data_IF_634813204388
#
_entry.id   IF_634813204388
#
_cell.length_a   1.000
_cell.length_b   1.000
_cell.length_c   1.000
_cell.angle_alpha   90.00
_cell.angle_beta   90.00
_cell.angle_gamma   90.00
#
_symmetry.space_group_name_H-M   'P 1'
#
loop_
_entity.id
_entity.type
_entity.pdbx_description
1 polymer ?
#
# COMPACT_ATOMS: atom_id res chain seq x y z
N UNK A 1 5.47 -1.34 10.10
CA UNK A 1 4.53 -2.32 9.34
C UNK A 1 4.61 -3.36 9.51
N UNK A 2 6.45 -4.01 9.31
CA UNK A 2 6.81 -5.99 9.47
C UNK A 2 5.93 -6.01 10.63
N UNK A 3 6.26 -5.29 12.05
CA UNK A 3 5.64 -5.48 13.34
C UNK A 3 4.10 -6.16 13.05
N UNK A 4 3.19 -5.08 12.85
CA UNK A 4 1.97 -5.10 12.64
C UNK A 4 1.33 -6.35 11.72
N UNK A 5 2.08 -6.43 10.33
CA UNK A 5 2.16 -7.70 9.90
C UNK A 5 2.13 -8.74 10.72
N UNK A 6 3.20 -9.02 10.89
CA UNK A 6 3.29 -10.23 11.58
C UNK A 6 2.55 -10.58 12.89
N UNK A 7 2.11 -9.69 13.67
CA UNK A 7 0.92 -9.82 15.01
C UNK A 7 -0.32 -10.04 14.55
N UNK A 8 -0.43 -9.34 13.41
CA UNK A 8 -2.15 -9.55 12.25
C UNK A 8 -1.80 -10.82 11.93
N UNK A 9 -0.86 -11.50 11.23
CA UNK A 9 -1.07 -12.91 10.68
C UNK A 9 -1.15 -13.74 12.16
N UNK A 10 -0.29 -13.68 13.16
CA UNK A 10 -0.70 -14.52 13.95
C UNK A 10 -1.89 -14.79 14.86
N UNK A 11 -2.24 -13.26 14.65
CA UNK A 11 -4.22 -13.64 15.80
C UNK A 11 -4.84 -13.86 14.39
N UNK A 12 -5.10 -13.97 13.53
CA UNK A 12 -6.08 -14.41 11.97
C UNK A 12 -5.38 -15.65 11.99
N UNK A 13 -4.29 -16.38 12.38
CA UNK A 13 -3.95 -18.04 12.75
C UNK A 13 -4.63 -18.18 13.94
N UNK A 14 -5.34 -17.68 14.86
CA UNK A 14 -5.64 -18.01 16.40
C UNK A 14 -4.38 -18.40 17.17
N UNK A 15 -3.55 -18.01 16.83
CA UNK A 15 -2.50 -17.90 17.96
C UNK A 15 -2.65 -16.88 19.13
N UNK A 16 -1.98 -17.29 20.54
CA UNK A 16 -2.00 -16.43 21.60
C UNK A 16 -0.84 -15.75 21.47
N UNK A 17 -0.77 -14.39 21.54
CA UNK A 17 0.54 -13.70 20.83
C UNK A 17 1.02 -12.41 21.96
N UNK A 18 2.40 -13.10 22.54
CA UNK A 18 2.74 -11.69 23.32
C UNK A 18 4.07 -11.43 21.91
N UNK A 19 4.49 -10.50 21.84
CA UNK A 19 5.79 -9.67 20.97
C UNK A 19 5.87 -8.70 21.65
N UNK A 20 7.29 -8.42 21.34
CA UNK A 20 8.37 -7.14 22.00
C UNK A 20 8.67 -6.66 20.80
N UNK A 21 8.68 -5.72 20.18
CA UNK A 21 9.20 -4.89 18.56
C UNK A 21 9.26 -3.45 19.20
N UNK A 22 10.25 -2.94 18.12
CA UNK A 22 10.62 -1.77 18.39
C UNK A 22 9.27 -0.84 18.56
N UNK A 23 8.31 -0.91 18.15
CA UNK A 23 7.03 0.17 17.77
C UNK A 23 5.86 -0.68 18.56
N UNK A 24 5.63 -2.18 17.98
CA UNK A 24 4.57 -2.76 18.77
C UNK A 24 5.03 -3.56 20.16
N UNK A 25 4.49 -3.37 21.02
CA UNK A 25 4.71 -4.27 22.06
C UNK A 25 2.96 -5.12 22.76
N UNK A 26 2.71 -6.19 22.68
CA UNK A 26 1.92 -6.64 23.36
C UNK A 26 1.77 -8.27 23.73
N UNK A 27 1.20 -8.05 24.71
CA UNK A 27 1.30 -9.25 26.00
C UNK A 27 0.37 -9.99 25.86
N UNK A 28 0.10 -11.70 25.72
CA UNK A 28 -1.16 -12.32 26.12
C UNK A 28 -2.15 -12.56 25.41
N UNK A 29 -2.15 -11.51 24.17
CA UNK A 29 -3.74 -11.29 23.15
C UNK A 29 -3.61 -12.44 22.33
N UNK A 30 -5.28 -12.53 22.13
CA UNK A 30 -5.62 -13.48 21.22
C UNK A 30 -7.35 -12.55 20.48
N UNK A 31 -7.60 -13.55 19.44
CA UNK A 31 -8.97 -12.79 18.88
C UNK A 31 -9.77 -13.74 19.70
N UNK A 32 -11.32 -12.96 20.12
CA UNK A 32 -12.20 -13.11 20.78
C UNK A 32 -13.30 -13.72 20.13
N UNK A 33 -13.96 -15.41 19.59
CA UNK A 33 -14.61 -15.88 18.95
C UNK A 33 -15.76 -16.18 19.25
N UNK A 34 -16.64 -14.91 19.74
CA UNK A 34 -17.87 -14.87 20.47
C UNK A 34 -19.01 -15.57 19.97
N UNK A 35 -18.39 -15.96 18.23
CA UNK A 35 -19.71 -16.68 17.18
C UNK A 35 -19.15 -17.00 16.72
N UNK A 36 -17.75 -17.67 16.01
CA UNK A 36 -17.25 -17.83 15.38
C UNK A 36 -16.52 -19.76 15.20
N UNK A 37 -16.29 -20.37 14.30
CA UNK A 37 -15.79 -21.53 14.22
C UNK A 37 -13.71 -21.53 14.76
N UNK A 38 -13.63 -21.82 15.54
CA UNK A 38 -12.37 -22.39 16.12
C UNK A 38 -11.47 -22.66 15.42
N UNK A 39 -11.34 -21.76 14.23
CA UNK A 39 -10.45 -22.31 12.57
C UNK A 39 -9.68 -21.09 12.30
N UNK A 40 -8.21 -21.33 12.19
CA UNK A 40 -7.26 -20.25 11.10
C UNK A 40 -8.27 -19.44 10.39
N UNK A 41 -8.25 -17.95 10.17
CA UNK A 41 -8.54 -17.16 9.31
C UNK A 41 -7.72 -17.24 7.63
N UNK A 42 -8.39 -17.59 7.14
CA UNK A 42 -7.71 -17.53 5.72
C UNK A 42 -7.85 -16.45 4.96
N UNK A 43 -7.42 -15.18 5.34
CA UNK A 43 -7.20 -13.77 5.10
C UNK A 43 -6.13 -13.27 4.52
N UNK A 44 -5.26 -13.25 3.70
CA UNK A 44 -4.38 -12.67 3.06
C UNK A 44 -4.49 -11.22 3.33
N UNK A 45 -2.90 -11.38 3.88
CA UNK A 45 -2.41 -9.77 3.66
C UNK A 45 -2.16 -9.06 2.79
N UNK A 46 -2.25 -7.55 2.33
CA UNK A 46 -1.70 -7.06 1.31
C UNK A 46 -1.27 -5.45 1.97
N UNK A 47 0.33 -4.73 1.25
CA UNK A 47 0.76 -3.93 1.56
C UNK A 47 0.32 -2.68 0.57
N UNK A 48 -0.21 -1.75 1.01
CA UNK A 48 -0.35 -1.08 0.18
C UNK A 48 0.70 0.08 0.45
N UNK A 49 1.96 -0.09 -0.83
CA UNK A 49 3.30 0.73 -0.78
C UNK A 49 3.53 2.04 -1.78
N UNK A 50 3.91 2.54 -1.95
CA UNK A 50 4.54 3.75 -2.75
C UNK A 50 5.77 3.85 -3.01
N UNK A 51 6.34 3.61 -2.46
CA UNK A 51 8.26 4.14 -1.70
C UNK A 51 8.83 2.95 -2.02
N UNK A 52 9.87 2.79 -2.39
CA UNK A 52 11.02 1.78 -3.00
C UNK A 52 11.43 0.92 -1.58
N UNK A 53 11.54 1.30 -0.33
CA UNK A 53 11.67 0.80 0.83
C UNK A 53 10.80 -0.13 1.38
N UNK A 54 9.14 0.36 1.25
CA UNK A 54 8.29 -0.36 1.68
C UNK A 54 7.92 -1.20 0.47
N UNK A 55 8.25 -0.95 -0.41
CA UNK A 55 8.17 -2.45 -1.65
C UNK A 55 8.95 -3.64 -1.14
N UNK A 56 10.06 -3.03 -1.09
CA UNK A 56 11.31 -4.17 -0.54
C UNK A 56 10.54 -4.81 0.84
N UNK A 57 10.48 -4.07 2.18
CA UNK A 57 9.70 -4.73 3.16
C UNK A 57 8.20 -5.49 3.16
N UNK A 58 7.49 -4.97 1.58
CA UNK A 58 6.78 -6.09 1.76
C UNK A 58 7.31 -7.45 0.68
N UNK A 59 7.99 -7.16 -0.34
CA UNK A 59 8.98 -8.33 -0.97
C UNK A 59 9.14 -9.50 0.81
N UNK A 60 9.71 -8.78 1.51
CA UNK A 60 10.41 -9.79 2.87
C UNK A 60 9.22 -10.01 3.47
N UNK A 61 8.69 -9.92 3.64
CA UNK A 61 6.89 -10.42 4.85
C UNK A 61 6.31 -11.39 3.55
N UNK A 62 6.32 -10.95 2.41
CA UNK A 62 6.00 -12.22 1.51
C UNK A 62 6.84 -13.28 1.39
N UNK A 63 8.39 -13.36 1.32
CA UNK A 63 8.74 -14.41 1.13
C UNK A 63 9.19 -14.84 2.73
N UNK A 64 8.43 -14.39 3.79
CA UNK A 64 8.06 -15.24 4.86
C UNK A 64 6.77 -15.79 5.41
N UNK A 65 6.25 -15.35 4.17
CA UNK A 65 4.40 -16.17 4.23
C UNK A 65 3.61 -15.30 5.37
N UNK A 66 3.86 -13.85 5.39
CA UNK A 66 3.38 -13.21 6.22
C UNK A 66 2.35 -11.83 5.68
N UNK A 67 2.75 -12.05 4.80
CA UNK A 67 1.76 -10.91 3.42
C UNK A 67 1.59 -11.73 2.32
N UNK A 68 0.29 -11.74 1.77
CA UNK A 68 0.25 -12.36 -0.06
C UNK A 68 0.37 -11.33 -0.71
N UNK A 69 0.50 -10.25 -0.42
CA UNK A 69 1.25 -9.33 -1.85
C UNK A 69 1.27 -7.71 -1.78
N UNK A 70 1.26 -7.00 -2.65
CA UNK A 70 1.27 -5.70 -2.63
C UNK A 70 0.46 -4.62 -3.51
N UNK A 71 -0.40 -3.99 -3.45
CA UNK A 71 -1.00 -2.81 -4.47
C UNK A 71 0.27 -1.94 -4.93
N UNK A 72 0.00 -2.33 -6.23
CA UNK A 72 0.61 -1.30 -7.06
C UNK A 72 -0.26 -0.25 -7.43
N UNK A 73 0.76 1.03 -7.61
CA UNK A 73 0.10 2.17 -7.28
C UNK A 73 -0.82 2.65 -8.49
N UNK A 74 -1.33 3.90 -8.31
CA UNK A 74 -1.93 4.61 -9.71
C UNK A 74 -1.93 5.75 -9.48
N UNK A 75 -1.95 7.16 -10.53
CA UNK A 75 -1.57 8.11 -10.28
C UNK A 75 -0.39 8.52 -10.75
N UNK A 76 0.74 7.33 -10.57
CA UNK A 76 2.01 7.77 -11.33
C UNK A 76 2.44 6.96 -11.99
N UNK A 77 3.50 7.35 -12.63
CA UNK A 77 4.29 6.57 -13.96
C UNK A 77 4.08 5.55 -13.90
N UNK A 78 4.10 3.98 -14.84
CA UNK A 78 4.55 3.04 -15.18
C UNK A 78 6.00 2.61 -14.65
N UNK A 79 6.89 3.27 -14.62
CA UNK A 79 8.19 3.27 -14.34
C UNK A 79 8.55 3.55 -13.23
N UNK A 80 7.57 4.55 -12.16
CA UNK A 80 8.02 4.58 -10.70
C UNK A 80 7.83 2.64 -10.32
N UNK A 81 6.50 2.43 -10.83
CA UNK A 81 5.88 1.02 -10.19
C UNK A 81 7.03 -0.21 -10.88
N UNK A 82 7.58 0.18 -11.95
CA UNK A 82 8.78 -0.98 -12.74
C UNK A 82 9.85 -1.18 -11.56
N UNK A 83 10.41 0.03 -10.98
CA UNK A 83 11.05 0.60 -9.74
C UNK A 83 10.83 -0.32 -8.58
N UNK A 84 9.15 -0.32 -8.15
CA UNK A 84 9.11 -0.50 -6.98
C UNK A 84 8.59 -2.46 -7.34
N UNK A 85 8.73 -2.97 -8.21
CA UNK A 85 8.37 -4.14 -8.46
C UNK A 85 10.15 -4.80 -8.35
N UNK A 86 11.34 -4.28 -8.75
CA UNK A 86 12.35 -5.12 -8.71
C UNK A 86 12.64 -4.67 -7.34
N UNK A 87 12.14 -3.75 -5.84
CA UNK A 87 12.41 -3.93 -5.27
C UNK A 87 11.65 -4.74 -4.37
N UNK A 88 10.35 -4.83 -5.00
CA UNK A 88 9.67 -6.33 -4.00
C UNK A 88 10.39 -7.60 -4.23
N UNK A 89 10.95 -7.84 -5.74
CA UNK A 89 11.44 -9.15 -6.01
C UNK A 89 12.84 -8.70 -5.38
N UNK A 90 13.77 -8.45 -4.59
CA UNK A 90 14.72 -7.71 -4.09
C UNK A 90 14.79 -8.79 -2.44
N UNK A 91 13.42 -8.13 -2.25
CA UNK A 91 12.76 -8.03 -0.80
C UNK A 91 11.99 -9.93 -0.43
N UNK A 92 11.69 -10.03 -1.80
CA UNK A 92 11.32 -11.85 -1.06
C UNK A 92 12.18 -12.85 -1.39
N UNK A 93 13.18 -12.57 -2.61
CA UNK A 93 14.33 -12.99 -2.79
C UNK A 93 15.68 -13.22 -1.82
N UNK A 94 14.86 -11.91 -0.76
CA UNK A 94 16.33 -11.64 0.59
C UNK A 94 15.55 -12.62 1.55
N UNK A 95 14.65 -13.20 1.40
CA UNK A 95 13.94 -14.35 2.60
C UNK A 95 13.73 -15.72 1.75
N UNK A 96 14.71 -16.17 1.12
CA UNK A 96 14.54 -17.05 0.03
C UNK A 96 12.84 -17.71 -0.21
N UNK A 97 12.18 -16.70 -0.64
CA UNK A 97 11.03 -16.42 -0.80
C UNK A 97 11.28 -16.45 -2.80
N UNK A 98 10.09 -17.15 -3.26
CA UNK A 98 9.72 -17.08 -4.82
C UNK A 98 8.41 -16.01 -4.75
N UNK A 99 8.72 -14.89 -6.09
CA UNK A 99 7.83 -14.00 -6.35
C UNK A 99 6.60 -14.50 -7.17
N UNK A 100 6.14 -15.80 -7.24
CA UNK A 100 4.93 -16.60 -7.76
C UNK A 100 4.05 -16.29 -6.32
N UNK A 101 4.38 -16.71 -5.20
CA UNK A 101 3.16 -16.47 -4.44
C UNK A 101 3.32 -14.60 -4.05
N UNK A 102 3.78 -13.74 -4.19
CA UNK A 102 3.47 -12.22 -4.30
C UNK A 102 2.62 -12.07 -5.37
N UNK A 103 1.41 -11.93 -4.70
CA UNK A 103 0.18 -10.82 -5.50
C UNK A 103 0.49 -9.42 -5.74
N UNK A 104 0.33 -8.90 -6.79
CA UNK A 104 0.57 -7.94 -7.05
C UNK A 104 -0.51 -7.15 -8.30
N UNK A 105 -1.55 -6.95 -7.28
CA UNK A 105 -2.94 -6.03 -8.06
C UNK A 105 -2.56 -4.57 -8.33
N UNK A 106 -2.61 -4.10 -9.41
CA UNK A 106 -2.42 -2.36 -10.56
C UNK A 106 -3.85 -1.84 -10.30
N UNK A 107 -3.51 -1.24 -8.98
CA UNK A 107 -4.60 -0.35 -9.11
C UNK A 107 -4.62 0.86 -10.07
N UNK A 108 -5.95 1.20 -10.64
CA UNK A 108 -6.71 1.85 -11.85
C UNK A 108 -7.65 3.00 -11.15
N UNK A 109 -7.51 4.76 -11.46
CA UNK A 109 -8.15 5.50 -11.28
C UNK A 109 -8.84 5.57 -13.20
N UNK A 110 -10.13 4.94 -12.97
CA UNK A 110 -11.10 5.44 -14.51
C UNK A 110 -12.21 6.32 -14.07
N UNK A 111 -11.94 7.18 -15.06
CA UNK A 111 -13.22 7.93 -15.73
C UNK A 111 -13.60 7.79 -17.04
N UNK A 112 -15.41 7.24 -17.53
CA UNK A 112 -16.11 6.48 -18.04
C UNK A 112 -16.96 7.63 -18.77
N UNK A 113 -16.60 8.10 -20.07
CA UNK A 113 -17.74 8.90 -20.42
C UNK A 113 -17.89 8.19 -22.24
N UNK A 114 -18.61 8.55 -23.07
CA UNK A 114 -19.08 8.49 -24.35
C UNK A 114 -18.38 9.37 -24.86
N UNK A 115 -18.01 10.86 -24.79
CA UNK A 115 -17.31 11.89 -25.04
C UNK A 115 -15.93 11.82 -24.21
N UNK A 116 -14.37 11.55 -24.82
CA UNK A 116 -13.30 11.76 -24.28
C UNK A 116 -13.11 12.54 -23.52
N UNK A 117 -13.48 13.92 -23.87
CA UNK A 117 -13.39 15.24 -23.47
C UNK A 117 -13.90 15.28 -21.92
N UNK A 118 -15.29 14.65 -21.89
CA UNK A 118 -15.72 15.04 -20.87
C UNK A 118 -15.17 13.51 -19.57
N UNK A 119 -14.66 12.63 -20.06
CA UNK A 119 -13.91 11.69 -19.09
C UNK A 119 -12.60 12.31 -18.53
N UNK A 120 -12.11 12.69 -19.08
CA UNK A 120 -10.67 13.72 -19.39
C UNK A 120 -10.78 14.47 -17.99
N UNK A 121 -12.10 15.51 -18.49
CA UNK A 121 -12.12 16.33 -17.33
C UNK A 121 -12.86 15.96 -16.11
N UNK A 122 -13.42 15.00 -16.14
CA UNK A 122 -14.03 14.07 -14.86
C UNK A 122 -12.30 14.05 -14.14
N UNK A 123 -12.07 13.24 -15.14
CA UNK A 123 -10.73 12.96 -14.64
C UNK A 123 -9.71 13.89 -13.57
N UNK A 124 -9.79 15.08 -13.83
CA UNK A 124 -8.87 16.35 -13.72
C UNK A 124 -9.03 16.89 -12.05
N UNK A 125 -10.19 16.52 -11.62
CA UNK A 125 -10.69 16.93 -10.44
C UNK A 125 -9.41 15.91 -9.19
N UNK A 126 -9.65 14.72 -9.41
CA UNK A 126 -8.93 13.79 -8.55
C UNK A 126 -7.74 14.33 -9.10
N UNK A 127 -7.26 13.82 -10.12
CA UNK A 127 -5.77 13.87 -10.02
C UNK A 127 -5.33 15.25 -9.77
N UNK A 128 -5.64 16.45 -9.67
CA UNK A 128 -5.63 17.79 -8.86
C UNK A 128 -5.50 17.19 -7.43
N UNK A 129 -6.77 16.61 -7.15
CA UNK A 129 -6.43 16.71 -5.45
C UNK A 129 -5.54 15.60 -4.86
N UNK A 130 -4.98 15.06 -5.61
CA UNK A 130 -4.11 14.01 -5.70
C UNK A 130 -2.57 14.78 -5.33
N UNK A 131 -2.18 15.27 -6.60
CA UNK A 131 -1.06 16.43 -6.66
C UNK A 131 -1.08 17.12 -5.41
N UNK A 132 -1.94 17.62 -5.37
CA UNK A 132 -2.19 18.74 -4.20
C UNK A 132 -1.57 18.26 -2.87
N UNK A 133 -2.89 17.05 -2.27
CA UNK A 133 -3.03 16.91 -1.03
C UNK A 133 -2.16 15.87 -0.73
N UNK A 134 -1.42 14.68 -1.65
CA UNK A 134 -0.76 13.34 -1.44
C UNK A 134 0.84 13.50 -1.75
N UNK A 135 1.62 14.17 -0.61
CA UNK A 135 2.83 14.72 -0.85
C UNK A 135 3.32 13.35 -1.88
N UNK A 136 3.52 12.16 -1.08
CA UNK A 136 3.81 10.84 -1.93
C UNK A 136 3.57 10.60 -3.27
N UNK A 137 2.53 11.37 -3.70
CA UNK A 137 1.76 10.78 -5.08
C UNK A 137 2.70 11.93 -5.59
N UNK A 138 2.24 13.05 -5.12
CA UNK A 138 3.06 14.75 -5.92
C UNK A 138 4.86 14.09 -5.77
N UNK A 139 5.66 13.49 -5.25
CA UNK A 139 6.76 13.59 -5.21
C UNK A 139 6.58 11.90 -6.41
N UNK A 140 6.43 10.90 -6.61
CA UNK A 140 6.54 10.01 -7.71
C UNK A 140 5.55 10.03 -9.08
N UNK A 141 4.61 11.04 -9.25
CA UNK A 141 4.01 11.41 -10.45
C UNK A 141 5.02 12.07 -11.23
N UNK A 142 6.07 12.53 -10.89
CA UNK A 142 6.90 13.21 -11.85
C UNK A 142 6.24 14.37 -12.59
N UNK A 143 5.38 15.13 -12.03
CA UNK A 143 4.86 16.53 -11.95
C UNK A 143 6.14 17.26 -11.68
N UNK A 144 6.02 18.51 -13.01
CA UNK A 144 6.85 19.62 -12.77
C UNK A 144 7.02 19.94 -11.15
N UNK A 145 8.28 20.21 -10.55
CA UNK A 145 7.99 20.81 -9.11
C UNK A 145 7.37 21.96 -8.85
N UNK A 146 7.71 22.88 -9.53
CA UNK A 146 7.09 24.26 -9.78
C UNK A 146 5.41 24.32 -9.93
N UNK A 147 5.27 23.55 -11.09
CA UNK A 147 3.68 23.89 -10.83
C UNK A 147 3.11 22.93 -10.07
N UNK A 148 3.73 21.43 -9.14
CA UNK A 148 3.45 20.81 -7.89
C UNK A 148 3.42 21.70 -6.67
N UNK A 149 3.95 22.57 -6.56
CA UNK A 149 4.16 23.45 -5.41
C UNK A 149 3.23 24.43 -5.92
N UNK A 150 2.43 25.40 -6.75
CA UNK A 150 1.40 25.65 -6.95
C UNK A 150 -0.12 25.41 -6.81
N UNK A 151 -0.15 23.94 -7.33
CA UNK A 151 -1.33 23.09 -7.00
C UNK A 151 -1.42 22.72 -5.54
N UNK A 152 -0.56 22.45 -4.96
CA UNK A 152 -0.51 22.53 -3.24
C UNK A 152 -0.65 23.69 -2.52
N UNK A 153 -0.23 25.04 -2.85
CA UNK A 153 -0.39 25.89 -2.44
C UNK A 153 -1.99 26.75 -2.45
N UNK A 154 -3.08 26.48 -3.78
CA UNK A 154 -3.99 26.22 -4.06
C UNK A 154 -4.98 25.54 -3.37
N UNK A 155 -4.65 24.47 -3.33
CA UNK A 155 -5.51 22.68 -2.80
C UNK A 155 -5.33 22.77 -1.09
N UNK A 156 -4.36 23.80 -0.60
CA UNK A 156 -4.51 23.44 0.73
C UNK A 156 -3.32 22.10 1.29
N UNK A 157 -2.66 21.79 1.85
CA UNK A 157 -1.29 20.94 1.91
C UNK A 157 -2.16 20.02 2.56
N UNK A 158 -1.45 18.78 3.09
CA UNK A 158 -2.05 17.87 3.95
C UNK A 158 -1.89 17.78 5.53
N UNK A 159 -2.85 17.18 6.02
CA UNK A 159 -4.38 16.84 5.81
C UNK A 159 -4.92 17.84 5.08
N UNK A 160 -6.19 17.07 4.30
CA UNK A 160 -6.90 17.93 3.77
C UNK A 160 -7.81 18.48 4.50
N UNK A 161 -8.53 19.63 4.79
CA UNK A 161 -9.88 20.19 5.69
C UNK A 161 -10.64 19.98 4.79
N UNK A 162 -11.98 19.04 5.45
CA UNK A 162 -13.11 18.98 4.77
C UNK A 162 -13.69 20.46 4.44
N UNK A 163 -13.88 21.28 4.97
CA UNK A 163 -13.67 23.01 4.27
C UNK A 163 -12.70 22.76 2.70
#
# INVERSE_FOLDING_TARGET
MWEYCTVTKRLLDLENVTYEGQTLSVDDIELDLVRSDAQPRDVPIYVGATGETMHKLTGELVGKGIAGGIFMNYLIPPEHNLKGFEKLKEGVEKQDGTLEGADRPQLIAVAMDEDADVAIDQARGLATQYIGQQPHIRKASGIDPELAEKVQAEMGGWPASAE
#
